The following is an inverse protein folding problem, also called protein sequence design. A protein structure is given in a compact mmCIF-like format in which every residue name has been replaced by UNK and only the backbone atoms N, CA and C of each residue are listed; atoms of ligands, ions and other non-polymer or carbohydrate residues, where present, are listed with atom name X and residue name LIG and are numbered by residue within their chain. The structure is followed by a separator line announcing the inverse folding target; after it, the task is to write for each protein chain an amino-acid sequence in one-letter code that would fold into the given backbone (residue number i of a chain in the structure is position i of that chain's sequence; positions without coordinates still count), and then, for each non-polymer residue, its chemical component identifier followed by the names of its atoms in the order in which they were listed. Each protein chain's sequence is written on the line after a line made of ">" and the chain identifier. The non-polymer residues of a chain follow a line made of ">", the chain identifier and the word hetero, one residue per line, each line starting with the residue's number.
data_IF_909233511600
#
_entry.id   IF_909233511600
#
_cell.length_a   1.000
_cell.length_b   1.000
_cell.length_c   1.000
_cell.angle_alpha   90.00
_cell.angle_beta   90.00
_cell.angle_gamma   90.00
#
_symmetry.space_group_name_H-M   'P 1'
#
loop_
_entity.id
_entity.type
_entity.pdbx_description
1 polymer ?
#
# COMPACT_ATOMS: atom_id res chain seq x y z
N UNK A 1 -18.47 -5.47 -59.26
CA UNK A 1 -18.98 -6.37 -57.97
C UNK A 1 -17.74 -7.11 -57.28
N UNK A 2 -16.55 -7.22 -57.68
CA UNK A 2 -15.29 -7.95 -57.62
C UNK A 2 -14.98 -7.55 -56.30
N UNK A 3 -14.68 -5.67 -56.67
CA UNK A 3 -13.78 -4.79 -55.50
C UNK A 3 -14.70 -4.73 -54.49
N UNK A 4 -16.09 -4.87 -54.66
CA UNK A 4 -16.80 -4.35 -53.18
C UNK A 4 -16.96 -5.40 -52.35
N UNK A 5 -17.11 -6.74 -53.02
CA UNK A 5 -16.46 -7.70 -51.83
C UNK A 5 -15.58 -7.92 -50.73
N UNK A 6 -14.32 -7.25 -51.78
CA UNK A 6 -13.09 -7.13 -51.35
C UNK A 6 -13.23 -6.21 -50.28
N UNK A 7 -13.70 -5.18 -50.69
CA UNK A 7 -14.03 -4.10 -49.84
C UNK A 7 -14.91 -3.89 -48.37
N UNK A 8 -15.98 -4.94 -48.31
CA UNK A 8 -16.48 -5.72 -47.86
C UNK A 8 -15.86 -6.77 -46.83
N UNK A 9 -15.18 -7.51 -47.20
CA UNK A 9 -14.40 -8.14 -45.67
C UNK A 9 -13.34 -7.48 -45.20
N UNK A 10 -12.58 -6.50 -46.09
CA UNK A 10 -11.45 -5.59 -45.31
C UNK A 10 -12.16 -5.17 -43.85
N UNK A 11 -13.49 -4.29 -44.79
CA UNK A 11 -13.86 -3.53 -43.19
C UNK A 11 -14.58 -4.71 -42.09
N UNK A 12 -15.23 -5.65 -42.51
CA UNK A 12 -15.28 -6.99 -41.36
C UNK A 12 -14.12 -7.26 -40.27
N UNK A 13 -13.00 -7.27 -41.63
CA UNK A 13 -11.81 -7.47 -40.63
C UNK A 13 -11.36 -6.71 -39.61
N UNK A 14 -11.63 -5.23 -40.12
CA UNK A 14 -10.94 -3.87 -39.36
C UNK A 14 -11.99 -4.40 -37.83
N UNK A 15 -13.06 -4.18 -37.73
CA UNK A 15 -13.76 -4.25 -36.75
C UNK A 15 -13.73 -5.22 -35.73
N UNK A 16 -13.09 -6.43 -36.40
CA UNK A 16 -12.44 -7.85 -35.37
C UNK A 16 -11.54 -7.37 -34.34
N UNK A 17 -10.51 -6.24 -34.93
CA UNK A 17 -9.16 -5.84 -34.36
C UNK A 17 -10.01 -4.91 -33.06
N UNK A 18 -10.99 -3.96 -33.58
CA UNK A 18 -11.47 -3.22 -32.66
C UNK A 18 -12.09 -3.92 -31.37
N UNK A 19 -12.93 -5.04 -31.34
CA UNK A 19 -13.84 -5.97 -30.79
C UNK A 19 -12.60 -6.35 -29.16
N UNK A 20 -11.65 -6.07 -28.87
CA UNK A 20 -10.49 -6.70 -28.41
C UNK A 20 -10.38 -5.41 -27.18
N UNK A 21 -10.71 -4.40 -27.49
CA UNK A 21 -10.04 -3.07 -26.83
C UNK A 21 -10.13 -3.15 -25.25
N UNK A 22 -11.46 -3.60 -25.06
CA UNK A 22 -12.31 -3.34 -23.91
C UNK A 22 -11.67 -3.86 -22.82
N UNK A 23 -10.95 -5.48 -23.64
CA UNK A 23 -10.55 -6.11 -21.78
C UNK A 23 -9.33 -5.46 -21.44
N UNK A 24 -8.79 -4.55 -22.41
CA UNK A 24 -7.06 -4.48 -22.51
C UNK A 24 -6.96 -3.21 -21.06
N UNK A 25 -8.47 -2.74 -21.10
CA UNK A 25 -8.15 -1.31 -20.01
C UNK A 25 -9.20 -1.63 -18.42
N UNK A 26 -8.97 -2.83 -18.57
CA UNK A 26 -10.14 -3.59 -17.29
C UNK A 26 -8.79 -3.33 -15.56
N UNK A 27 -10.01 -2.41 -15.26
CA UNK A 27 -8.85 -2.65 -13.72
C UNK A 27 -9.41 -3.41 -13.06
N UNK A 28 -8.26 -4.58 -11.97
CA UNK A 28 -9.02 -5.36 -11.13
C UNK A 28 -10.13 -5.44 -10.33
N UNK A 29 -10.86 -6.23 -10.00
CA UNK A 29 -12.00 -6.11 -8.97
C UNK A 29 -11.94 -5.88 -7.77
N UNK A 30 -10.91 -6.27 -6.64
CA UNK A 30 -10.20 -6.13 -5.01
C UNK A 30 -9.56 -4.98 -5.10
N UNK A 31 -9.66 -4.22 -6.27
CA UNK A 31 -7.95 -3.31 -6.23
C UNK A 31 -8.63 -1.69 -6.60
N UNK A 32 -8.10 -0.62 -6.09
CA UNK A 32 -8.29 0.72 -6.69
C UNK A 32 -6.59 0.77 -7.34
N UNK A 33 -6.74 1.05 -8.83
CA UNK A 33 -5.69 1.25 -9.50
C UNK A 33 -5.18 2.81 -8.80
N UNK A 34 -3.94 3.10 -8.69
CA UNK A 34 -3.61 4.63 -8.17
C UNK A 34 -4.02 5.62 -9.36
N UNK A 35 -4.21 5.42 -10.21
CA UNK A 35 -4.70 6.44 -11.05
C UNK A 35 -6.17 6.90 -10.52
N UNK A 36 -6.47 6.14 -10.02
CA UNK A 36 -8.11 5.87 -9.96
C UNK A 36 -8.12 6.53 -8.58
N UNK A 37 -7.64 6.56 -7.38
CA UNK A 37 -6.98 6.77 -6.52
C UNK A 37 -7.68 7.90 -5.57
N UNK A 38 -7.77 8.98 -6.47
CA UNK A 38 -7.69 10.51 -5.96
C UNK A 38 -8.86 11.67 -6.80
N UNK A 39 -9.71 10.64 -7.50
CA UNK A 39 -10.44 11.87 -7.84
C UNK A 39 -11.51 12.75 -7.25
N UNK A 40 -12.21 12.08 -6.51
CA UNK A 40 -13.60 12.49 -5.69
C UNK A 40 -12.85 12.94 -4.06
N UNK A 41 -13.88 13.75 -3.41
CA UNK A 41 -13.53 13.60 -2.26
C UNK A 41 -14.02 12.65 -1.49
N UNK A 42 -14.45 11.45 -1.97
CA UNK A 42 -14.96 10.32 -1.21
C UNK A 42 -13.27 9.86 -1.21
N UNK A 43 -12.23 9.64 -2.54
CA UNK A 43 -11.32 8.98 -1.92
C UNK A 43 -10.15 9.48 -1.59
N UNK A 44 -10.67 10.79 -0.96
CA UNK A 44 -10.35 11.36 0.18
C UNK A 44 -10.21 11.11 1.42
N UNK A 45 -11.79 11.22 1.42
CA UNK A 45 -12.43 10.05 2.74
C UNK A 45 -11.82 8.81 3.02
N UNK A 46 -11.29 8.02 2.17
CA UNK A 46 -11.01 6.77 2.30
C UNK A 46 -9.38 6.71 2.70
N UNK A 47 -8.36 7.49 1.91
CA UNK A 47 -7.13 7.68 2.29
C UNK A 47 -6.28 8.14 3.42
N UNK A 48 -7.89 9.25 4.24
CA UNK A 48 -8.15 9.67 5.47
C UNK A 48 -8.00 8.39 6.36
N UNK A 49 -8.90 7.19 5.92
CA UNK A 49 -9.27 6.05 7.25
C UNK A 49 -8.03 5.53 6.84
N UNK A 50 -7.50 4.92 5.74
CA UNK A 50 -6.36 4.32 5.92
C UNK A 50 -5.05 4.71 6.16
N UNK A 51 -5.13 6.20 6.71
CA UNK A 51 -3.60 6.84 7.22
C UNK A 51 -4.28 6.69 8.29
N UNK A 52 -5.13 6.87 9.28
CA UNK A 52 -5.41 6.68 10.65
C UNK A 52 -4.98 5.09 11.12
N UNK A 53 -5.52 3.85 9.92
CA UNK A 53 -5.34 2.96 10.33
C UNK A 53 -3.79 1.90 10.52
N UNK A 54 -3.14 2.79 9.90
CA UNK A 54 -1.85 3.05 9.93
C UNK A 54 -1.18 3.09 10.82
N UNK A 55 -1.27 4.55 11.10
CA UNK A 55 -0.83 5.34 12.84
C UNK A 55 -1.25 4.38 13.19
N UNK A 56 -2.91 3.88 13.89
CA UNK A 56 -3.11 2.91 14.84
C UNK A 56 -2.28 1.79 15.11
N UNK A 57 -1.82 1.12 13.80
CA UNK A 57 -1.17 -0.08 13.68
C UNK A 57 0.76 0.10 14.19
N UNK A 58 0.36 1.62 14.51
CA UNK A 58 2.37 1.70 14.47
C UNK A 58 2.40 2.53 15.93
N UNK A 59 1.67 2.90 16.77
CA UNK A 59 1.50 3.47 18.19
C UNK A 59 1.05 2.67 19.41
N UNK A 60 1.75 0.80 19.43
CA UNK A 60 1.93 0.01 20.07
C UNK A 60 2.59 -0.93 19.98
N UNK A 61 2.72 -1.87 20.56
CA UNK A 61 3.82 -3.07 20.58
C UNK A 61 4.75 -2.74 21.04
N UNK A 62 5.62 -3.90 19.66
CA UNK A 62 6.87 -3.17 19.23
C UNK A 62 7.30 -1.58 19.16
N UNK A 63 6.45 -0.78 18.50
CA UNK A 63 6.87 0.35 17.96
C UNK A 63 6.94 1.44 19.85
N UNK A 64 5.82 0.60 20.82
CA UNK A 64 6.14 1.33 22.05
C UNK A 64 7.17 0.85 23.19
N UNK A 65 7.21 -0.09 23.20
CA UNK A 65 7.85 -1.16 24.34
C UNK A 65 9.12 -1.64 24.73
N UNK A 66 9.44 -1.77 22.90
CA UNK A 66 10.88 -2.19 22.48
C UNK A 66 12.27 -0.97 23.49
N UNK A 67 12.04 0.03 23.17
CA UNK A 67 13.10 1.02 24.42
C UNK A 67 12.61 0.74 26.00
N UNK A 68 12.07 0.49 26.10
CA UNK A 68 11.57 0.37 27.72
C UNK A 68 11.81 -1.16 27.61
N UNK A 69 12.02 -1.73 27.18
CA UNK A 69 12.68 -3.47 27.22
C UNK A 69 14.12 -3.15 27.05
N UNK A 70 14.63 -2.30 25.97
CA UNK A 70 16.23 -2.00 26.05
C UNK A 70 16.37 -0.93 27.54
N UNK A 71 16.32 -0.55 28.18
CA UNK A 71 16.27 -0.25 29.48
C UNK A 71 16.68 -0.73 30.58
N UNK A 72 16.82 -0.29 31.54
CA UNK A 72 17.18 -1.18 32.68
C UNK A 72 16.50 -0.90 33.65
N UNK A 73 14.95 -1.00 33.37
CA UNK A 73 13.84 -0.86 34.16
C UNK A 73 13.23 -2.36 34.15
N UNK A 74 13.53 -3.21 33.10
CA UNK A 74 12.88 -4.60 33.05
C UNK A 74 13.97 -5.54 32.85
N UNK A 75 13.45 -7.07 33.04
CA UNK A 75 14.10 -8.09 32.80
C UNK A 75 13.57 -9.04 32.45
N UNK A 76 13.80 -10.10 31.98
CA UNK A 76 13.23 -11.24 31.41
C UNK A 76 12.80 -12.64 32.31
N UNK A 77 11.59 -12.89 32.03
CA UNK A 77 10.96 -13.86 32.78
C UNK A 77 11.75 -15.14 32.70
N UNK A 78 11.30 -16.30 33.10
CA UNK A 78 11.92 -17.80 32.73
C UNK A 78 11.31 -18.37 31.58
N UNK A 79 9.95 -17.50 31.18
CA UNK A 79 8.81 -18.20 30.24
C UNK A 79 8.65 -16.98 28.68
N UNK A 80 10.04 -15.78 28.76
CA UNK A 80 9.70 -14.62 28.01
C UNK A 80 9.63 -15.36 26.32
N UNK A 81 10.65 -16.48 26.23
CA UNK A 81 10.45 -17.48 24.85
C UNK A 81 11.34 -16.69 24.01
N UNK A 82 12.19 -15.76 24.18
CA UNK A 82 12.73 -14.81 23.40
C UNK A 82 12.35 -13.84 22.69
N UNK A 83 10.92 -13.52 23.16
CA UNK A 83 10.10 -11.97 22.79
C UNK A 83 11.02 -11.20 22.92
N UNK A 84 11.29 -10.18 22.08
CA UNK A 84 12.29 -9.00 22.45
C UNK A 84 13.85 -9.54 22.94
N UNK A 85 14.21 -10.45 22.61
CA UNK A 85 15.15 -10.77 23.80
C UNK A 85 16.65 -10.14 22.97
N UNK A 86 16.97 -9.65 21.67
CA UNK A 86 17.96 -8.63 21.57
C UNK A 86 17.75 -7.23 22.02
N UNK A 87 17.15 -6.72 22.09
CA UNK A 87 16.39 -5.37 23.31
C UNK A 87 16.97 -5.68 24.50
N UNK A 88 16.49 -6.72 24.88
CA UNK A 88 16.89 -7.39 26.62
C UNK A 88 18.22 -7.25 26.64
N UNK A 89 18.63 -7.94 25.88
CA UNK A 89 20.39 -8.65 25.95
C UNK A 89 21.38 -7.51 25.28
N UNK A 90 20.87 -6.58 24.83
CA UNK A 90 21.70 -5.55 23.73
C UNK A 90 22.49 -5.97 22.85
N UNK A 91 22.39 -7.40 22.16
CA UNK A 91 22.74 -8.29 21.12
C UNK A 91 21.55 -7.90 19.94
N UNK A 92 22.16 -7.26 19.23
CA UNK A 92 21.42 -6.60 17.73
C UNK A 92 21.77 -7.57 16.57
N UNK A 93 21.73 -8.31 15.79
CA UNK A 93 21.96 -8.59 14.59
C UNK A 93 21.87 -7.89 13.45
N UNK A 94 22.11 -7.65 12.18
CA UNK A 94 21.46 -7.18 10.57
C UNK A 94 20.00 -7.37 10.31
N UNK A 95 19.48 -8.42 11.01
CA UNK A 95 18.55 -9.17 10.56
C UNK A 95 17.31 -8.86 11.64
N UNK A 96 17.82 -7.81 13.05
CA UNK A 96 16.60 -7.93 14.07
C UNK A 96 15.10 -7.39 13.54
N UNK A 97 14.25 -7.78 14.04
CA UNK A 97 12.96 -7.54 13.38
C UNK A 97 12.07 -6.34 14.32
N UNK A 98 12.74 -5.95 15.20
CA UNK A 98 12.18 -5.50 16.15
C UNK A 98 12.73 -4.11 15.60
N UNK A 99 14.09 -3.81 15.12
CA UNK A 99 14.65 -2.53 14.69
C UNK A 99 13.88 -2.77 13.25
N UNK A 100 14.22 -3.61 12.19
CA UNK A 100 13.36 -3.99 10.84
C UNK A 100 11.84 -3.29 11.08
N UNK A 101 11.16 -3.52 11.23
CA UNK A 101 9.50 -3.66 11.56
C UNK A 101 9.24 -2.68 11.92
N UNK A 102 9.92 -1.47 13.16
CA UNK A 102 9.24 -0.44 13.65
C UNK A 102 9.64 0.97 12.23
N UNK A 103 11.00 0.35 11.57
CA UNK A 103 11.59 1.74 10.66
C UNK A 103 10.78 1.14 9.68
N UNK A 104 10.74 0.37 9.40
CA UNK A 104 9.45 -0.29 7.71
C UNK A 104 7.96 0.38 8.54
N UNK A 105 7.41 -0.14 9.76
CA UNK A 105 5.97 0.88 9.59
C UNK A 105 6.09 2.06 9.59
N UNK A 106 7.18 3.24 10.39
CA UNK A 106 6.72 4.16 9.96
C UNK A 106 7.30 4.76 8.67
N UNK A 107 8.00 4.40 7.63
CA UNK A 107 8.30 4.85 6.68
C UNK A 107 7.25 4.49 5.95
N UNK A 108 6.33 3.66 6.33
CA UNK A 108 4.98 2.93 5.60
C UNK A 108 3.83 3.78 5.77
N UNK A 109 3.89 4.49 6.43
CA UNK A 109 3.10 5.69 6.97
C UNK A 109 3.42 6.78 6.54
N UNK A 110 4.38 6.79 6.49
CA UNK A 110 4.88 8.41 5.45
C UNK A 110 5.20 8.14 3.96
N UNK A 111 5.38 6.82 3.61
CA UNK A 111 4.94 6.95 2.06
C UNK A 111 3.23 6.84 1.92
N UNK A 112 2.31 6.88 2.46
CA UNK A 112 1.09 6.93 1.89
C UNK A 112 0.62 8.00 2.07
N UNK A 113 0.91 8.96 3.42
CA UNK A 113 0.95 10.60 3.91
C UNK A 113 1.71 11.14 2.84
N UNK A 114 2.81 10.88 1.62
CA UNK A 114 3.45 11.43 0.66
C UNK A 114 2.62 11.33 0.01
N UNK A 115 2.01 10.15 -0.53
CA UNK A 115 1.27 9.55 -1.56
C UNK A 115 0.72 10.49 -1.67
N UNK A 116 -0.68 10.73 -0.77
CA UNK A 116 -1.87 11.97 -0.72
C UNK A 116 -1.69 12.93 -0.65
N UNK A 117 -0.14 13.49 0.10
CA UNK A 117 -0.68 15.21 -0.20
C UNK A 117 0.31 15.23 -1.44
N UNK A 118 0.96 14.29 -2.27
CA UNK A 118 1.73 14.75 -3.79
C UNK A 118 -0.02 14.91 -4.75
N UNK A 119 -0.63 14.26 -4.22
CA UNK A 119 -2.09 14.08 -5.63
C UNK A 119 -3.36 14.64 -4.86
N UNK A 120 -3.41 15.00 -3.42
CA UNK A 120 -4.18 15.88 -2.96
C UNK A 120 -5.04 17.13 -4.26
N UNK A 121 -4.23 17.90 -4.96
CA UNK A 121 -5.03 18.63 -5.80
C UNK A 121 -5.25 18.15 -6.89
N UNK A 122 -5.25 16.80 -6.94
CA UNK A 122 -5.86 16.62 -8.31
C UNK A 122 -7.42 16.01 -7.88
N UNK A 123 -7.56 15.90 -6.59
CA UNK A 123 -8.99 15.60 -6.03
C UNK A 123 -10.25 16.98 -6.78
N UNK A 124 -11.28 16.68 -7.48
CA UNK A 124 -12.48 17.58 -7.85
C UNK A 124 -12.62 17.97 -6.47
N UNK A 125 -13.23 19.02 -6.18
CA UNK A 125 -14.12 19.76 -4.84
C UNK A 125 -15.07 20.44 -5.19
N UNK A 126 -15.95 20.38 -6.29
CA UNK A 126 -16.92 20.71 -7.07
C UNK A 126 -17.58 20.00 -7.82
#
# INVERSE_FOLDING_TARGET
>A
MKYINKLIILALSATLLVSCSKKLELFPYSNIATGQAFQTITDAGYWNTGMYSTFKGNVYGIFMFSTDVQSDLLNASLEYGNRNGAPHRWDFNDDDYTIRDTWAGYYSAMKNINMFLTNAPKISTA
#
